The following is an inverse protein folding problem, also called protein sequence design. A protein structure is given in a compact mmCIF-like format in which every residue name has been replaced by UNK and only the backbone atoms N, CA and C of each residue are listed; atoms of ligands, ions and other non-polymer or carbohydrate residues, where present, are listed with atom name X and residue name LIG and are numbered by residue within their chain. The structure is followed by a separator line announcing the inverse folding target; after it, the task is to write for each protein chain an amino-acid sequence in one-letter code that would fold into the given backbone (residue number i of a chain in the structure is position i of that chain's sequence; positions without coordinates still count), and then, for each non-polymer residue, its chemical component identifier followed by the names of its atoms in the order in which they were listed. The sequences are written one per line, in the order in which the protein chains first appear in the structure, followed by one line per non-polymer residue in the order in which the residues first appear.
data_IF_380241979918
#
_entry.id   IF_380241979918
#
_cell.length_a   1.000
_cell.length_b   1.000
_cell.length_c   1.000
_cell.angle_alpha   90.00
_cell.angle_beta   90.00
_cell.angle_gamma   90.00
#
_symmetry.space_group_name_H-M   'P 1'
#
loop_
_entity.id
_entity.type
_entity.pdbx_description
1 polymer ?
#
# COMPACT_ATOMS: atom_id res chain seq x y z
N UNK A 1 -22.74 -36.15 22.44
CA UNK A 1 -23.73 -35.87 21.22
C UNK A 1 -24.95 -35.79 20.82
N UNK A 2 -25.85 -37.12 21.27
CA UNK A 2 -26.90 -37.58 21.24
C UNK A 2 -28.10 -37.63 21.86
N UNK A 3 -27.58 -37.06 23.56
CA UNK A 3 -28.14 -36.17 24.13
C UNK A 3 -28.61 -34.97 24.01
N UNK A 4 -27.72 -34.33 23.31
CA UNK A 4 -28.22 -33.09 22.49
C UNK A 4 -28.67 -32.77 21.45
N UNK A 5 -28.50 -33.59 20.32
CA UNK A 5 -29.35 -34.08 19.28
C UNK A 5 -31.07 -34.39 19.79
N UNK A 6 -31.18 -35.04 20.48
CA UNK A 6 -32.53 -35.41 21.23
C UNK A 6 -33.19 -34.62 22.14
N UNK A 7 -32.58 -33.01 22.76
CA UNK A 7 -33.47 -32.31 23.51
C UNK A 7 -33.37 -31.41 22.06
N UNK A 8 -33.07 -31.16 21.26
CA UNK A 8 -33.09 -30.20 19.86
C UNK A 8 -34.43 -30.71 19.21
N UNK A 9 -34.69 -31.88 19.18
CA UNK A 9 -35.53 -32.49 18.11
C UNK A 9 -36.61 -32.79 19.16
N UNK A 10 -36.84 -32.84 20.42
CA UNK A 10 -37.92 -32.87 21.43
C UNK A 10 -38.42 -31.56 21.42
N UNK A 11 -37.62 -29.99 21.25
CA UNK A 11 -38.16 -28.71 21.26
C UNK A 11 -38.62 -28.36 19.65
N UNK A 12 -38.48 -29.30 18.38
CA UNK A 12 -38.71 -28.68 17.17
C UNK A 12 -40.39 -29.51 17.56
N UNK A 13 -40.78 -30.91 17.74
CA UNK A 13 -42.11 -31.54 18.15
C UNK A 13 -42.74 -30.46 18.97
N UNK A 14 -42.52 -29.88 20.00
CA UNK A 14 -43.25 -29.20 20.61
C UNK A 14 -43.42 -27.68 20.02
N UNK A 15 -42.93 -27.54 19.42
CA UNK A 15 -42.94 -26.34 18.55
C UNK A 15 -44.05 -26.35 17.72
N UNK A 16 -44.24 -27.40 17.37
CA UNK A 16 -45.59 -27.62 16.20
C UNK A 16 -44.91 -28.22 14.87
N UNK A 17 -44.08 -27.73 14.85
CA UNK A 17 -43.07 -28.39 13.05
C UNK A 17 -43.50 -29.83 13.06
N UNK A 18 -43.92 -30.30 12.26
CA UNK A 18 -44.57 -31.18 10.81
C UNK A 18 -42.85 -31.61 10.43
N UNK A 19 -42.89 -33.21 11.21
CA UNK A 19 -42.11 -33.70 10.27
C UNK A 19 -41.82 -33.27 8.76
N UNK A 20 -42.97 -33.52 7.94
CA UNK A 20 -43.06 -32.93 6.34
C UNK A 20 -41.98 -31.22 6.62
N UNK A 21 -42.23 -29.98 7.31
CA UNK A 21 -41.93 -28.73 7.19
C UNK A 21 -40.09 -28.50 7.53
N UNK A 22 -39.98 -30.06 8.45
CA UNK A 22 -38.43 -30.27 9.05
C UNK A 22 -37.50 -30.79 7.65
N UNK A 23 -38.47 -31.85 6.74
CA UNK A 23 -37.77 -32.44 5.75
C UNK A 23 -38.08 -31.43 4.40
N UNK A 24 -38.50 -30.44 4.22
CA UNK A 24 -38.80 -29.51 3.46
C UNK A 24 -37.31 -28.27 3.53
N UNK A 25 -37.19 -28.21 4.87
CA UNK A 25 -35.84 -26.90 5.33
C UNK A 25 -35.05 -27.78 5.24
N UNK A 26 -34.73 -29.38 5.62
CA UNK A 26 -33.53 -29.81 5.03
C UNK A 26 -32.76 -30.57 4.06
N UNK A 27 -34.52 -30.13 3.03
CA UNK A 27 -34.24 -30.33 1.40
C UNK A 27 -33.70 -29.59 1.03
N UNK A 28 -34.72 -28.23 0.81
CA UNK A 28 -33.86 -26.34 0.27
C UNK A 28 -32.24 -26.21 0.88
N UNK A 29 -32.29 -26.49 2.58
CA UNK A 29 -30.65 -26.50 2.47
C UNK A 29 -30.00 -27.54 1.81
N UNK A 30 -30.33 -29.05 1.19
CA UNK A 30 -29.66 -29.99 0.72
C UNK A 30 -29.43 -29.29 -0.88
N UNK A 31 -30.56 -28.74 -1.29
CA UNK A 31 -30.62 -28.18 -2.59
C UNK A 31 -29.93 -26.88 -2.82
N UNK A 32 -29.45 -26.02 -2.02
CA UNK A 32 -28.78 -24.96 -1.84
C UNK A 32 -27.65 -25.54 -1.90
N UNK A 33 -27.22 -26.12 -0.78
CA UNK A 33 -25.96 -26.66 -0.71
C UNK A 33 -24.97 -27.38 -2.16
N UNK A 34 -25.83 -28.25 -2.80
CA UNK A 34 -25.73 -28.69 -4.54
C UNK A 34 -25.31 -27.37 -5.38
N UNK A 35 -26.43 -26.60 -5.23
CA UNK A 35 -26.32 -25.48 -6.49
C UNK A 35 -25.21 -24.65 -5.92
N UNK A 36 -24.57 -24.03 -4.85
CA UNK A 36 -23.65 -23.94 -4.57
C UNK A 36 -21.75 -24.64 -4.82
N UNK A 37 -22.18 -25.58 -5.02
CA UNK A 37 -21.49 -26.86 -5.38
C UNK A 37 -20.95 -26.95 -6.78
N UNK A 38 -22.39 -27.14 -7.37
CA UNK A 38 -22.19 -26.65 -8.88
C UNK A 38 -21.50 -25.30 -9.10
N UNK A 39 -21.66 -23.95 -8.84
CA UNK A 39 -21.48 -22.72 -8.99
C UNK A 39 -19.99 -22.89 -8.40
N UNK A 40 -19.52 -23.18 -7.51
CA UNK A 40 -17.85 -23.50 -7.51
C UNK A 40 -17.46 -24.45 -8.74
N UNK A 41 -17.31 -25.42 -9.29
CA UNK A 41 -17.16 -26.24 -10.05
C UNK A 41 -17.08 -25.05 -11.07
N UNK A 42 -17.81 -24.79 -11.61
CA UNK A 42 -18.25 -23.76 -12.83
C UNK A 42 -16.92 -22.76 -12.59
N UNK A 43 -17.12 -21.94 -11.47
CA UNK A 43 -16.50 -20.91 -11.53
C UNK A 43 -14.77 -21.68 -11.36
N UNK A 44 -14.38 -22.72 -10.79
CA UNK A 44 -12.86 -23.21 -10.92
C UNK A 44 -12.58 -23.60 -12.50
N UNK A 45 -13.51 -24.55 -13.25
CA UNK A 45 -13.17 -24.24 -14.60
C UNK A 45 -13.05 -22.93 -15.31
N UNK A 46 -14.06 -22.56 -15.40
CA UNK A 46 -13.73 -20.94 -15.75
C UNK A 46 -12.18 -20.26 -15.14
N UNK A 47 -11.97 -20.30 -14.33
CA UNK A 47 -10.91 -19.74 -13.78
C UNK A 47 -9.59 -20.74 -14.49
N UNK A 48 -9.71 -22.28 -14.83
CA UNK A 48 -8.60 -23.11 -15.13
C UNK A 48 -8.60 -22.29 -16.99
N UNK A 49 -9.24 -22.50 -18.00
CA UNK A 49 -9.45 -21.79 -18.71
C UNK A 49 -8.95 -20.45 -18.86
N UNK A 50 -9.08 -19.30 -17.81
CA UNK A 50 -8.86 -18.04 -18.01
C UNK A 50 -7.17 -18.64 -17.87
N UNK A 51 -6.86 -19.44 -17.30
CA UNK A 51 -5.10 -19.93 -16.73
C UNK A 51 -4.34 -20.41 -17.91
N UNK A 52 -5.41 -20.84 -19.47
CA UNK A 52 -4.65 -21.49 -20.40
C UNK A 52 -4.90 -23.06 -20.12
N UNK A 53 -5.69 -23.50 -19.26
CA UNK A 53 -5.88 -24.91 -18.92
C UNK A 53 -7.09 -25.70 -19.64
N UNK A 54 -6.58 -26.90 -20.42
CA UNK A 54 -7.91 -27.72 -20.34
C UNK A 54 -8.69 -26.70 -21.79
N UNK A 55 -8.24 -26.46 -22.38
CA UNK A 55 -8.52 -25.20 -23.91
C UNK A 55 -8.77 -26.75 -25.44
N UNK A 56 -8.48 -27.46 -24.96
CA UNK A 56 -8.38 -28.79 -26.06
C UNK A 56 -9.84 -28.76 -26.51
N UNK A 57 -10.89 -28.22 -25.49
CA UNK A 57 -12.17 -28.76 -25.52
C UNK A 57 -13.19 -27.64 -25.65
N UNK A 58 -12.13 -26.34 -25.76
CA UNK A 58 -12.93 -24.75 -26.09
C UNK A 58 -13.03 -25.14 -27.58
N UNK A 59 -14.28 -24.26 -27.96
CA UNK A 59 -14.68 -24.31 -29.44
C UNK A 59 -14.25 -22.91 -29.86
N UNK A 60 -14.16 -22.73 -30.46
CA UNK A 60 -13.43 -21.28 -31.21
C UNK A 60 -14.24 -19.94 -30.68
N UNK A 61 -15.45 -19.87 -30.78
CA UNK A 61 -16.01 -18.81 -30.18
C UNK A 61 -15.92 -18.86 -28.47
N UNK A 62 -15.67 -19.89 -27.80
CA UNK A 62 -14.93 -19.92 -26.16
C UNK A 62 -13.70 -19.40 -26.21
N UNK A 63 -12.79 -19.62 -27.16
CA UNK A 63 -11.48 -19.19 -27.26
C UNK A 63 -11.47 -17.57 -27.56
N UNK A 64 -12.31 -17.15 -28.33
CA UNK A 64 -12.26 -15.39 -28.82
C UNK A 64 -12.94 -14.89 -27.20
N UNK A 65 -14.00 -15.60 -27.06
CA UNK A 65 -14.66 -14.73 -25.31
C UNK A 65 -13.39 -14.48 -24.31
N UNK A 66 -12.84 -15.76 -23.91
CA UNK A 66 -11.64 -16.01 -23.36
C UNK A 66 -10.76 -14.92 -23.67
N UNK A 67 -10.37 -14.40 -24.80
CA UNK A 67 -8.61 -13.98 -25.26
C UNK A 67 -9.43 -12.18 -25.18
N UNK A 68 -10.82 -12.41 -25.86
CA UNK A 68 -11.37 -10.80 -25.49
C UNK A 68 -11.33 -10.44 -24.03
N UNK A 69 -11.82 -11.38 -23.08
CA UNK A 69 -11.73 -10.77 -21.54
C UNK A 69 -10.51 -10.65 -21.15
N UNK A 70 -9.39 -11.73 -21.39
CA UNK A 70 -8.10 -11.48 -21.19
C UNK A 70 -7.05 -10.11 -21.66
N UNK A 71 -7.82 -10.00 -22.90
CA UNK A 71 -7.15 -8.05 -23.45
C UNK A 71 -7.56 -7.28 -22.31
N UNK A 72 -8.69 -7.24 -22.14
CA UNK A 72 -9.70 -6.32 -21.67
C UNK A 72 -9.70 -5.97 -20.00
N UNK A 73 -9.10 -6.96 -19.61
CA UNK A 73 -8.71 -6.88 -17.89
C UNK A 73 -7.33 -6.58 -18.03
N UNK A 74 -6.45 -7.52 -19.14
CA UNK A 74 -5.06 -6.90 -18.69
C UNK A 74 -4.51 -5.18 -19.45
N UNK A 75 -5.45 -4.57 -20.18
CA UNK A 75 -5.73 -3.38 -20.67
C UNK A 75 -5.83 -2.46 -19.74
N UNK A 76 -7.05 -2.81 -18.49
CA UNK A 76 -7.81 -1.99 -17.31
C UNK A 76 -6.14 -2.35 -16.17
N UNK A 77 -5.84 -3.26 -16.21
CA UNK A 77 -4.55 -3.87 -15.19
C UNK A 77 -3.62 -2.69 -15.42
N UNK A 78 -3.36 -2.54 -16.44
CA UNK A 78 -1.75 -2.11 -17.13
C UNK A 78 -1.98 -0.48 -16.80
N UNK A 79 -3.17 0.32 -17.30
CA UNK A 79 -3.98 1.50 -17.42
C UNK A 79 -3.59 1.81 -15.65
N UNK A 80 -4.30 0.92 -14.26
CA UNK A 80 -4.09 1.73 -13.39
C UNK A 80 -2.56 1.40 -12.97
N UNK A 81 -2.01 0.23 -13.19
CA UNK A 81 -0.73 0.41 -12.80
C UNK A 81 0.34 1.41 -13.35
N UNK A 82 0.20 1.78 -14.62
CA UNK A 82 0.44 3.17 -14.84
C UNK A 82 0.06 4.15 -14.35
N UNK A 83 -1.15 4.13 -14.10
CA UNK A 83 -1.79 5.70 -13.31
C UNK A 83 -0.85 5.61 -11.71
N UNK A 84 -0.67 4.68 -11.12
CA UNK A 84 -0.21 4.77 -9.95
C UNK A 84 1.15 4.66 -9.65
N UNK A 85 1.85 4.36 -11.00
CA UNK A 85 3.29 4.72 -10.86
C UNK A 85 3.62 6.00 -11.33
N UNK A 86 2.78 6.74 -12.14
CA UNK A 86 2.65 8.61 -12.33
C UNK A 86 2.69 9.21 -11.12
N UNK A 87 1.58 8.63 -10.27
CA UNK A 87 1.40 9.02 -8.87
C UNK A 87 2.56 9.37 -8.40
N UNK A 88 2.77 7.76 -7.88
CA UNK A 88 3.84 7.93 -7.19
C UNK A 88 5.59 8.14 -7.51
N UNK A 89 5.80 8.68 -8.92
CA UNK A 89 6.75 9.70 -9.34
C UNK A 89 6.79 10.89 -9.37
N UNK A 90 5.18 11.56 -9.64
CA UNK A 90 5.05 12.82 -8.91
C UNK A 90 5.37 13.30 -7.46
N UNK A 91 5.11 12.29 -7.02
CA UNK A 91 5.11 12.65 -5.37
C UNK A 91 6.65 12.81 -4.97
N UNK A 92 7.57 11.67 -5.69
CA UNK A 92 8.88 11.43 -5.46
C UNK A 92 9.10 12.40 -5.66
N UNK A 93 9.37 12.75 -6.86
CA UNK A 93 9.87 14.66 -7.72
C UNK A 93 9.71 15.68 -7.24
N UNK A 94 8.35 15.97 -6.41
CA UNK A 94 7.89 17.15 -5.16
C UNK A 94 8.14 16.84 -4.23
N UNK A 95 8.96 15.16 -3.57
CA UNK A 95 9.69 16.27 -2.27
C UNK A 95 11.07 15.89 -2.56
N UNK A 96 12.06 15.60 -3.66
CA UNK A 96 13.19 15.43 -4.38
C UNK A 96 13.29 17.12 -4.34
N UNK A 97 12.21 18.09 -4.76
CA UNK A 97 12.48 19.34 -4.67
C UNK A 97 12.48 20.16 -3.46
N UNK A 98 11.72 19.51 -2.55
CA UNK A 98 11.38 20.20 -1.01
C UNK A 98 13.19 19.80 -0.60
N UNK A 99 13.72 18.92 -0.58
CA UNK A 99 14.57 18.73 -0.02
C UNK A 99 15.67 18.88 -0.42
N UNK A 100 15.91 19.58 -1.98
CA UNK A 100 16.63 20.31 -2.61
C UNK A 100 16.63 21.97 -1.90
N UNK A 101 15.67 22.63 -2.10
CA UNK A 101 15.36 23.84 -1.17
C UNK A 101 15.97 23.86 0.07
N UNK A 102 15.58 23.02 0.94
CA UNK A 102 15.73 22.85 2.35
C UNK A 102 17.80 22.54 2.88
N UNK A 103 18.14 21.79 1.53
CA UNK A 103 19.58 21.75 1.49
C UNK A 103 20.11 22.86 1.22
N UNK A 104 19.71 23.24 -0.06
CA UNK A 104 20.19 24.83 -0.53
C UNK A 104 20.25 26.03 0.70
N UNK A 105 19.34 25.95 1.32
CA UNK A 105 18.91 26.95 2.55
C UNK A 105 19.51 26.84 3.78
N UNK A 106 19.69 25.30 4.55
CA UNK A 106 20.95 25.28 5.33
C UNK A 106 22.34 24.94 4.78
N UNK A 107 22.99 24.97 3.20
CA UNK A 107 23.95 25.23 3.10
C UNK A 107 24.56 26.91 3.21
N UNK A 108 23.50 27.83 2.89
CA UNK A 108 23.95 29.13 3.02
C UNK A 108 24.02 29.64 4.83
N UNK A 109 23.19 28.71 5.72
CA UNK A 109 22.91 29.23 7.01
C UNK A 109 24.82 28.96 7.20
N UNK A 110 24.94 27.48 7.11
CA UNK A 110 26.32 27.21 7.29
C UNK A 110 27.68 28.17 6.79
N UNK A 111 27.06 28.30 5.53
CA UNK A 111 28.18 29.52 5.21
C UNK A 111 28.49 30.69 5.77
N UNK A 112 27.14 31.30 6.04
CA UNK A 112 27.05 32.77 6.71
C UNK A 112 27.60 32.08 8.47
N UNK A 113 27.36 31.03 9.13
CA UNK A 113 28.24 30.60 10.26
C UNK A 113 29.73 31.33 9.99
N UNK A 114 30.34 30.03 9.07
CA UNK A 114 31.72 30.39 8.75
C UNK A 114 32.40 32.49 8.71
N UNK A 115 31.67 32.52 7.98
CA UNK A 115 32.03 33.55 7.71
C UNK A 115 31.95 34.66 8.90
N UNK A 116 30.52 34.68 9.57
CA UNK A 116 30.89 35.23 10.69
C UNK A 116 31.79 34.75 11.91
N UNK A 117 32.20 33.64 12.05
CA UNK A 117 33.35 33.35 12.88
C UNK A 117 34.60 33.78 12.29
N UNK A 118 34.84 33.84 11.27
CA UNK A 118 36.51 34.04 10.45
C UNK A 118 36.20 35.54 11.02
N UNK A 119 35.38 36.56 10.60
CA UNK A 119 35.05 37.86 11.12
C UNK A 119 35.20 38.23 12.65
N UNK A 120 34.72 37.41 13.57
CA UNK A 120 34.72 37.49 14.93
C UNK A 120 36.20 37.10 15.34
N UNK A 121 36.67 36.12 14.81
CA UNK A 121 38.36 35.74 14.96
C UNK A 121 39.40 36.87 14.66
N UNK A 122 39.05 37.07 13.40
CA UNK A 122 39.70 38.63 12.28
C UNK A 122 39.77 39.97 13.62
N UNK A 123 38.64 40.36 14.01
CA UNK A 123 38.59 41.10 15.32
C UNK A 123 39.17 40.71 16.07
N UNK A 124 39.05 39.68 16.63
CA UNK A 124 39.95 39.40 18.03
C UNK A 124 41.31 39.76 17.52
N UNK A 125 41.95 39.38 16.83
CA UNK A 125 43.35 39.69 16.70
C UNK A 125 43.62 40.79 16.26
N UNK A 126 42.86 41.48 15.91
CA UNK A 126 43.42 42.94 15.46
C UNK A 126 43.22 43.94 16.69
N UNK A 127 42.57 43.33 17.95
CA UNK A 127 42.33 43.66 19.37
C UNK A 127 43.33 43.53 19.85
N UNK A 128 43.52 42.30 19.75
CA UNK A 128 44.86 41.71 20.67
C UNK A 128 46.17 42.57 20.09
N UNK A 129 46.57 42.77 18.18
CA UNK A 129 47.45 43.29 17.92
C UNK A 129 47.68 44.60 18.26
N UNK A 130 46.58 45.42 18.56
CA UNK A 130 46.46 46.62 18.80
C UNK A 130 46.65 46.78 20.60
N UNK A 131 46.51 45.99 21.04
CA UNK A 131 46.75 46.40 22.78
C UNK A 131 48.66 45.57 22.66
N UNK A 132 49.08 45.00 21.92
CA UNK A 132 50.23 44.67 21.84
C UNK A 132 50.80 45.73 21.17
N UNK A 133 50.77 46.46 20.25
CA UNK A 133 51.39 47.68 19.65
C UNK A 133 51.00 48.50 20.63
N UNK A 134 50.11 49.28 21.32
CA UNK A 134 50.04 50.13 22.38
C UNK A 134 50.76 49.45 23.89
N UNK A 135 50.77 48.72 24.43
CA UNK A 135 51.78 48.82 25.69
C UNK A 135 53.68 48.55 24.70
N UNK A 136 53.61 47.95 23.56
CA UNK A 136 55.46 48.20 23.24
C UNK A 136 55.50 49.70 22.66
N UNK A 137 54.41 50.78 22.98
CA UNK A 137 54.88 52.50 23.20
C UNK A 137 54.71 52.88 23.67
N UNK A 138 54.15 52.49 25.55
CA UNK A 138 54.73 53.00 26.75
C UNK A 138 55.82 53.47 27.04
N UNK A 139 56.66 54.64 26.65
CA UNK A 139 58.18 53.90 27.27
C UNK A 139 57.96 53.70 28.98
N UNK A 140 58.69 52.90 29.42
CA UNK A 140 58.56 52.74 30.90
C UNK A 140 59.59 54.23 31.28
N UNK A 141 58.51 54.89 31.96
CA UNK A 141 59.30 56.60 32.60
C UNK A 141 59.33 55.99 34.24
N UNK A 142 60.95 55.93 34.35
CA UNK A 142 60.52 56.00 36.19
C UNK A 142 60.75 56.99 36.58
#
# INVERSE_FOLDING_TARGET
MNKIIERYQRRGKDLGLTNKSIQEDKQAAKECTFSMAKRIEFLEVSKRKLLGDGLDLCSIDELHQIENQLERSLAKIRARKNQLFREQIEQLKEEERRLLEQNAELRKKVDCVYKVRSRVHLLQVKRLLFYFCFRSRVPYFN
#
